data_IF_911796170485
#
_entry.id   IF_911796170485
#
_cell.length_a   1.000
_cell.length_b   1.000
_cell.length_c   1.000
_cell.angle_alpha   90.00
_cell.angle_beta   90.00
_cell.angle_gamma   90.00
#
_symmetry.space_group_name_H-M   'P 1'
#
loop_
_entity.id
_entity.type
_entity.pdbx_description
1 polymer ?
#
# COMPACT_ATOMS: atom_id res chain seq x y z
N UNK A 1 -40.62 -37.30 -7.98
CA UNK A 1 -39.75 -37.69 -7.57
C UNK A 1 -38.50 -37.10 -7.50
N UNK A 2 -38.07 -37.47 -6.11
CA UNK A 2 -37.04 -36.40 -5.50
C UNK A 2 -35.33 -37.20 -5.13
N UNK A 3 -34.43 -36.93 -6.21
CA UNK A 3 -33.03 -37.55 -5.75
C UNK A 3 -32.53 -36.98 -5.36
N UNK A 4 -31.85 -37.20 -3.77
CA UNK A 4 -31.05 -36.53 -2.88
C UNK A 4 -29.43 -37.02 -3.28
N UNK A 5 -28.55 -36.27 -3.75
CA UNK A 5 -27.32 -36.76 -4.25
C UNK A 5 -26.61 -36.23 -2.67
N UNK A 6 -26.49 -37.44 -2.14
CA UNK A 6 -25.37 -37.65 -0.69
C UNK A 6 -24.27 -36.84 -0.98
N UNK A 7 -23.30 -36.04 -0.75
CA UNK A 7 -21.73 -35.71 -0.61
C UNK A 7 -20.92 -36.37 0.41
N UNK A 8 -20.65 -37.38 0.01
CA UNK A 8 -19.28 -38.13 1.13
C UNK A 8 -18.13 -37.40 1.23
N UNK A 9 -18.09 -36.67 2.70
CA UNK A 9 -16.49 -36.32 2.61
C UNK A 9 -15.64 -37.25 3.53
N UNK A 10 -15.39 -37.62 2.50
CA UNK A 10 -13.78 -38.68 2.94
C UNK A 10 -12.77 -38.18 4.01
N UNK A 11 -12.81 -38.14 5.13
CA UNK A 11 -11.68 -37.56 6.53
C UNK A 11 -10.81 -38.72 5.97
N UNK A 12 -9.87 -38.39 5.78
CA UNK A 12 -8.55 -39.28 5.44
C UNK A 12 -7.41 -39.03 6.76
N UNK A 13 -7.50 -39.60 7.56
CA UNK A 13 -6.87 -39.80 9.36
C UNK A 13 -5.76 -40.10 8.49
N UNK A 14 -4.68 -39.64 8.58
CA UNK A 14 -2.74 -39.81 8.21
C UNK A 14 -2.57 -40.11 9.44
N UNK A 15 -2.18 -41.65 9.92
CA UNK A 15 -1.71 -41.79 10.50
C UNK A 15 0.03 -41.33 10.58
N UNK A 16 0.58 -40.25 11.49
CA UNK A 16 1.85 -40.21 11.60
C UNK A 16 2.44 -40.91 12.36
N UNK A 17 3.25 -42.25 11.59
CA UNK A 17 4.03 -43.20 12.26
C UNK A 17 5.42 -42.05 12.59
N UNK A 18 5.66 -41.86 13.95
CA UNK A 18 7.25 -42.01 14.76
C UNK A 18 7.97 -42.48 14.53
N UNK A 19 9.06 -42.76 13.13
CA UNK A 19 10.12 -43.19 13.31
C UNK A 19 10.97 -42.44 13.98
N UNK A 20 11.67 -43.24 15.19
CA UNK A 20 12.80 -42.68 16.27
C UNK A 20 14.01 -42.30 15.64
N UNK A 21 14.55 -40.92 15.08
CA UNK A 21 15.93 -41.33 14.87
C UNK A 21 16.97 -40.93 16.07
N UNK A 22 17.99 -42.46 15.53
CA UNK A 22 18.41 -42.80 17.13
C UNK A 22 19.69 -40.87 16.86
N UNK A 23 20.19 -40.88 17.98
CA UNK A 23 20.72 -39.88 18.44
C UNK A 23 22.30 -40.91 18.01
N UNK A 24 23.20 -40.45 16.79
CA UNK A 24 24.33 -40.60 16.69
C UNK A 24 24.88 -39.49 17.61
N UNK A 25 25.44 -39.64 18.95
CA UNK A 25 26.64 -38.99 19.59
C UNK A 25 27.93 -39.16 19.17
N UNK A 26 28.36 -38.19 18.18
CA UNK A 26 29.79 -38.26 17.64
C UNK A 26 30.11 -37.23 18.22
N UNK A 27 31.23 -37.79 19.44
CA UNK A 27 32.10 -36.49 19.60
C UNK A 27 33.48 -36.50 19.32
N UNK A 28 33.03 -35.30 18.10
CA UNK A 28 34.25 -34.83 17.31
C UNK A 28 34.36 -34.01 18.35
N UNK A 29 35.75 -33.31 19.40
CA UNK A 29 36.24 -32.75 19.51
C UNK A 29 37.38 -32.33 18.49
N UNK A 30 36.42 -31.36 17.44
CA UNK A 30 37.38 -30.65 16.84
C UNK A 30 36.49 -28.81 17.22
N UNK A 31 37.14 -27.63 17.15
CA UNK A 31 37.13 -26.64 16.94
C UNK A 31 35.93 -25.59 16.47
N UNK A 32 35.15 -25.33 17.41
CA UNK A 32 34.11 -24.87 17.21
C UNK A 32 34.10 -23.40 16.35
N UNK A 33 34.28 -23.72 15.04
CA UNK A 33 33.68 -22.87 13.74
C UNK A 33 32.18 -22.87 13.55
N UNK A 34 31.94 -22.07 14.55
CA UNK A 34 30.57 -21.21 15.21
C UNK A 34 30.09 -20.78 13.66
N UNK A 35 29.06 -21.74 13.15
CA UNK A 35 28.35 -21.02 11.67
C UNK A 35 27.99 -19.28 11.93
N UNK A 36 29.25 -18.70 11.39
CA UNK A 36 28.96 -17.42 10.66
C UNK A 36 27.48 -17.60 10.54
N UNK A 37 26.41 -16.86 10.60
CA UNK A 37 25.40 -15.98 10.75
C UNK A 37 25.48 -14.69 10.04
N UNK A 38 24.93 -14.65 9.09
CA UNK A 38 24.00 -13.14 8.13
C UNK A 38 22.78 -13.43 7.31
N UNK A 39 21.85 -13.15 8.30
CA UNK A 39 20.31 -12.70 7.53
C UNK A 39 20.14 -11.38 9.05
N UNK A 40 19.19 -11.62 8.23
CA UNK A 40 17.77 -10.35 8.48
C UNK A 40 16.66 -11.02 9.24
N UNK A 41 15.89 -10.45 10.30
CA UNK A 41 14.63 -11.23 11.05
C UNK A 41 14.24 -10.20 11.53
N UNK A 42 12.81 -10.13 12.25
CA UNK A 42 11.68 -9.73 12.16
C UNK A 42 12.30 -9.09 13.86
N UNK A 43 11.56 -8.19 14.46
CA UNK A 43 11.32 -7.84 15.91
C UNK A 43 11.21 -9.09 16.87
N UNK A 44 10.59 -9.80 16.35
CA UNK A 44 9.74 -11.43 17.04
C UNK A 44 11.43 -12.34 16.64
N UNK A 45 12.29 -11.90 16.01
CA UNK A 45 13.19 -13.03 15.95
C UNK A 45 13.53 -14.23 14.80
N UNK A 46 11.86 -13.93 13.95
CA UNK A 46 11.61 -15.01 12.82
C UNK A 46 12.59 -14.70 11.75
N UNK A 47 13.21 -15.46 11.17
CA UNK A 47 13.86 -14.77 9.33
C UNK A 47 13.24 -14.34 8.24
N UNK A 48 13.31 -13.43 8.08
CA UNK A 48 12.86 -12.90 6.98
C UNK A 48 13.13 -13.83 5.36
N UNK A 49 12.07 -14.58 4.88
CA UNK A 49 12.58 -15.27 3.36
C UNK A 49 13.47 -16.42 3.76
N UNK A 50 14.56 -17.21 3.35
CA UNK A 50 15.06 -18.21 3.83
C UNK A 50 16.75 -18.04 4.00
N UNK A 51 17.66 -18.97 3.65
CA UNK A 51 19.14 -18.84 4.69
C UNK A 51 19.96 -17.93 3.84
N UNK A 52 19.46 -17.23 2.66
CA UNK A 52 20.18 -16.36 1.01
C UNK A 52 19.25 -15.41 1.36
N UNK A 53 18.35 -14.80 1.79
CA UNK A 53 17.21 -13.64 1.39
C UNK A 53 15.94 -14.11 1.59
N UNK A 54 15.14 -13.34 0.86
CA UNK A 54 13.33 -13.73 0.48
C UNK A 54 12.78 -11.98 -0.09
N UNK A 55 11.88 -12.46 0.14
CA UNK A 55 10.84 -11.18 -0.40
C UNK A 55 10.18 -10.45 1.35
N UNK A 56 9.88 -9.25 1.35
CA UNK A 56 9.50 -8.43 2.28
C UNK A 56 8.31 -7.34 1.20
N UNK A 57 7.13 -7.85 1.90
CA UNK A 57 5.54 -7.20 1.27
C UNK A 57 5.27 -5.74 2.44
N UNK A 58 5.82 -4.68 1.64
CA UNK A 58 5.15 -3.95 2.12
C UNK A 58 3.69 -3.25 1.99
N UNK A 59 3.96 -1.98 2.77
CA UNK A 59 2.24 -1.07 2.75
C UNK A 59 2.68 -0.39 1.30
N UNK A 60 1.50 0.11 0.53
CA UNK A 60 1.67 1.44 -0.07
C UNK A 60 1.88 2.56 1.05
N UNK A 61 1.58 3.05 1.69
CA UNK A 61 1.45 4.33 2.62
C UNK A 61 3.48 4.14 2.92
N UNK A 62 3.96 4.97 3.23
CA UNK A 62 5.28 5.83 3.98
C UNK A 62 5.04 4.96 5.55
N UNK A 63 5.79 4.49 5.72
CA UNK A 63 6.20 3.51 7.25
C UNK A 63 7.65 3.38 7.60
N UNK A 64 7.83 2.70 8.56
CA UNK A 64 9.51 2.40 9.02
C UNK A 64 9.39 0.56 9.35
N UNK A 65 10.11 0.23 8.69
CA UNK A 65 10.57 -1.06 8.84
C UNK A 65 11.70 -1.39 10.00
N UNK A 66 11.53 -1.54 10.89
CA UNK A 66 12.82 -1.94 11.59
C UNK A 66 12.61 -3.39 11.57
N UNK A 67 14.26 -4.07 11.18
CA UNK A 67 14.60 -5.36 11.41
C UNK A 67 15.59 -5.53 12.05
N UNK A 68 16.53 -6.96 12.67
CA UNK A 68 17.76 -7.24 12.89
C UNK A 68 18.61 -7.99 12.18
N UNK A 69 19.51 -7.71 12.18
CA UNK A 69 21.04 -8.65 11.77
C UNK A 69 21.06 -9.58 12.56
N UNK A 70 21.64 -10.37 12.52
CA UNK A 70 21.49 -11.57 13.48
C UNK A 70 22.95 -11.60 12.25
N UNK A 71 24.07 -11.47 13.35
CA UNK A 71 25.47 -12.02 12.46
C UNK A 71 26.52 -11.83 14.02
N UNK A 72 27.64 -12.57 13.64
CA UNK A 72 28.86 -12.55 14.90
C UNK A 72 30.26 -11.72 13.93
N UNK A 73 29.67 -11.19 12.82
CA UNK A 73 30.88 -10.93 11.66
C UNK A 73 30.32 -9.46 11.78
N UNK A 74 31.46 -8.66 11.20
CA UNK A 74 31.34 -7.27 10.53
C UNK A 74 30.57 -7.38 9.34
N UNK A 75 29.63 -6.61 9.14
CA UNK A 75 28.68 -6.54 8.20
C UNK A 75 28.26 -5.28 7.23
N UNK A 76 28.45 -4.87 6.14
CA UNK A 76 27.74 -3.88 5.76
C UNK A 76 26.65 -4.41 4.75
N UNK A 77 25.66 -3.25 4.70
CA UNK A 77 24.10 -2.94 4.15
C UNK A 77 24.18 -2.29 2.52
N UNK A 78 24.11 -2.55 1.44
CA UNK A 78 23.49 -1.91 0.43
C UNK A 78 22.71 -2.14 0.12
N UNK A 79 22.13 -1.26 -0.57
CA UNK A 79 20.53 -0.59 -1.34
C UNK A 79 21.00 -0.36 -2.55
N UNK A 80 20.61 -1.84 -3.35
CA UNK A 80 21.17 -1.43 -4.78
C UNK A 80 20.08 -1.25 -5.79
N UNK A 81 18.90 -1.33 -5.62
CA UNK A 81 17.69 -0.97 -6.30
C UNK A 81 16.37 -0.06 -4.64
N UNK A 82 15.94 1.13 -5.29
CA UNK A 82 14.73 1.47 -4.88
C UNK A 82 15.68 2.62 -3.89
N UNK A 83 16.76 3.40 -3.71
CA UNK A 83 17.71 3.88 -2.78
C UNK A 83 17.19 5.23 -2.58
N UNK A 84 16.29 5.63 -3.40
CA UNK A 84 15.69 6.99 -3.33
C UNK A 84 14.37 7.52 -2.31
N UNK A 85 13.71 6.12 -2.37
CA UNK A 85 12.57 5.76 -1.43
C UNK A 85 12.52 4.54 -0.41
N UNK A 86 13.27 4.17 -0.32
CA UNK A 86 13.95 3.19 1.07
C UNK A 86 15.73 3.77 1.17
N UNK A 87 15.74 3.24 2.56
CA UNK A 87 16.86 4.12 3.35
C UNK A 87 16.84 3.42 4.87
N UNK A 88 18.29 2.69 4.85
CA UNK A 88 18.44 2.31 6.19
C UNK A 88 19.36 3.90 7.14
N UNK A 89 19.11 3.44 8.45
CA UNK A 89 19.67 4.79 9.24
C UNK A 89 20.95 3.89 9.48
N UNK A 90 21.12 2.98 9.57
CA UNK A 90 22.70 2.50 9.20
C UNK A 90 22.80 1.37 8.54
N UNK A 91 24.24 1.40 7.71
CA UNK A 91 24.87 0.84 6.86
C UNK A 91 25.92 0.06 7.56
N UNK A 92 26.23 0.03 7.98
CA UNK A 92 27.55 -1.23 8.57
C UNK A 92 27.37 -1.29 9.85
N UNK A 93 27.89 -2.59 10.59
CA UNK A 93 27.99 -2.56 11.60
C UNK A 93 29.05 -4.14 12.00
N UNK A 94 28.79 -4.16 13.13
CA UNK A 94 29.74 -5.77 13.75
C UNK A 94 28.47 -6.27 14.55
N UNK A 95 28.58 -7.41 14.56
CA UNK A 95 27.16 -8.20 15.55
C UNK A 95 25.78 -8.25 15.32
N UNK A 96 24.89 -8.94 16.08
CA UNK A 96 24.15 -8.58 15.78
C UNK A 96 23.64 -7.27 16.55
N UNK A 97 22.62 -6.54 15.54
CA UNK A 97 22.34 -4.76 16.30
C UNK A 97 20.70 -4.79 14.76
N UNK A 98 20.15 -4.23 15.49
CA UNK A 98 18.63 -3.61 14.99
C UNK A 98 18.97 -2.10 14.17
N UNK A 99 18.54 -2.65 12.82
CA UNK A 99 18.04 -0.88 11.90
C UNK A 99 16.59 -0.75 11.71
N UNK A 100 16.69 0.12 11.47
CA UNK A 100 15.52 1.25 11.08
C UNK A 100 15.86 1.32 9.50
N UNK A 101 14.52 0.77 8.50
CA UNK A 101 14.64 1.44 7.40
C UNK A 101 13.19 2.34 6.83
N UNK A 102 13.92 3.67 6.60
CA UNK A 102 12.73 4.55 6.25
C UNK A 102 12.37 4.29 4.94
N UNK A 103 10.61 3.79 4.66
CA UNK A 103 9.88 3.87 3.64
C UNK A 103 9.23 5.00 2.65
N UNK A 104 9.47 5.59 1.99
CA UNK A 104 8.39 6.49 1.61
C UNK A 104 7.00 6.08 1.03
N UNK A 105 6.26 6.79 1.34
CA UNK A 105 4.81 6.43 0.64
C UNK A 105 4.87 6.13 -1.45
N UNK A 106 4.58 4.87 -2.07
CA UNK A 106 4.55 4.64 -3.24
C UNK A 106 3.37 5.58 -3.57
N UNK A 107 3.68 6.79 -4.59
CA UNK A 107 2.50 7.45 -5.17
C UNK A 107 1.70 7.04 -6.38
N UNK A 108 2.93 6.41 -7.09
CA UNK A 108 2.39 5.59 -8.46
C UNK A 108 1.42 4.73 -8.23
N UNK A 109 1.02 4.36 -9.93
CA UNK A 109 0.30 3.25 -9.89
C UNK A 109 0.92 1.70 -10.10
N UNK A 110 1.92 1.59 -10.17
CA UNK A 110 2.33 0.29 -10.14
C UNK A 110 3.29 0.36 -8.99
N UNK A 111 3.39 -1.59 -8.41
CA UNK A 111 4.52 -1.84 -7.58
C UNK A 111 5.33 -1.05 -8.06
N UNK A 112 6.76 -0.82 -6.77
CA UNK A 112 7.86 -1.18 -6.98
C UNK A 112 8.89 -1.71 -5.84
N UNK A 113 10.06 -1.62 -6.42
CA UNK A 113 10.82 -2.52 -5.51
C UNK A 113 12.17 -1.75 -4.87
N UNK A 114 12.75 -2.56 -3.58
CA UNK A 114 14.17 -1.85 -3.38
C UNK A 114 14.64 -3.38 -2.81
N UNK A 115 15.93 -3.09 -3.38
CA UNK A 115 17.12 -4.55 -3.49
C UNK A 115 17.79 -4.34 -1.76
N UNK A 116 17.67 -5.20 -1.07
CA UNK A 116 19.02 -5.16 0.68
C UNK A 116 19.56 -5.87 -0.06
N UNK A 117 21.04 -5.90 0.30
CA UNK A 117 22.18 -6.66 0.30
C UNK A 117 22.67 -6.53 1.28
N UNK A 118 22.72 -7.67 2.31
CA UNK A 118 23.45 -7.98 3.71
C UNK A 118 24.56 -8.40 2.95
N UNK A 119 25.71 -8.08 3.45
CA UNK A 119 27.46 -9.02 2.85
C UNK A 119 28.31 -8.53 4.41
N UNK A 120 29.22 -8.96 3.77
CA UNK A 120 30.74 -9.70 4.77
C UNK A 120 31.91 -9.41 4.28
N UNK A 121 32.83 -9.19 4.50
CA UNK A 121 34.11 -8.76 3.57
C UNK A 121 34.74 -9.53 4.76
N UNK A 122 34.69 -10.16 5.94
CA UNK A 122 35.59 -11.46 6.86
C UNK A 122 35.27 -12.46 6.33
N UNK A 123 34.65 -13.15 5.95
CA UNK A 123 34.60 -14.32 5.56
C UNK A 123 33.64 -14.67 3.99
N UNK A 124 34.53 -15.04 2.95
CA UNK A 124 34.16 -15.51 1.76
C UNK A 124 33.63 -16.39 1.29
N UNK A 125 33.47 -17.31 2.72
CA UNK A 125 32.29 -18.45 2.39
C UNK A 125 30.81 -17.76 2.91
N UNK A 126 30.94 -17.11 3.66
CA UNK A 126 28.84 -16.82 4.27
C UNK A 126 29.33 -16.02 2.69
N UNK A 127 27.78 -16.19 2.27
CA UNK A 127 26.44 -15.78 0.83
C UNK A 127 26.00 -14.64 1.94
N UNK A 128 25.98 -13.73 0.97
CA UNK A 128 25.02 -12.16 0.55
C UNK A 128 23.68 -12.99 1.44
N UNK A 129 22.97 -11.99 2.25
CA UNK A 129 21.47 -12.19 2.38
C UNK A 129 21.05 -11.15 1.41
N UNK A 130 20.22 -11.11 1.35
CA UNK A 130 19.48 -10.59 -0.18
C UNK A 130 18.07 -10.93 0.30
N UNK A 131 17.44 -9.27 0.27
CA UNK A 131 16.07 -9.03 0.83
C UNK A 131 15.76 -8.03 -0.24
N UNK A 132 14.06 -8.76 -1.16
CA UNK A 132 13.67 -7.47 -2.06
C UNK A 132 12.26 -7.62 -1.31
N UNK A 133 11.82 -6.17 -1.08
CA UNK A 133 11.63 -5.39 -0.58
C UNK A 133 10.23 -4.57 -1.70
N UNK A 134 9.05 -5.45 -1.47
CA UNK A 134 8.19 -5.00 -2.63
C UNK A 134 6.93 -4.13 -1.91
N UNK A 135 6.45 -2.86 -2.54
CA UNK A 135 5.91 -2.33 -1.95
C UNK A 135 5.06 -1.61 -3.43
N UNK A 136 3.21 -1.71 -2.99
CA UNK A 136 2.06 -2.23 -3.78
C UNK A 136 2.08 -0.69 -4.03
N UNK A 137 1.64 -0.36 -5.58
CA UNK A 137 1.18 1.23 -5.73
C UNK A 137 -0.93 0.95 -5.93
N UNK A 138 -1.13 2.31 -6.16
CA UNK A 138 -2.54 2.29 -6.38
C UNK A 138 -3.26 3.43 -6.96
N UNK A 139 -4.21 3.53 -7.08
CA UNK A 139 -5.32 4.82 -7.07
C UNK A 139 -5.45 5.59 -6.43
N UNK A 140 -4.90 6.45 -6.93
CA UNK A 140 -5.07 7.68 -5.36
C UNK A 140 -6.53 8.86 -6.09
N UNK A 141 -7.48 8.70 -5.69
CA UNK A 141 -8.44 9.92 -5.83
C UNK A 141 -9.09 10.89 -4.97
N UNK A 142 -8.17 12.02 -4.70
CA UNK A 142 -9.04 12.70 -3.40
C UNK A 142 -9.87 14.19 -3.69
N UNK A 143 -10.73 14.48 -2.97
CA UNK A 143 -11.57 15.72 -3.85
C UNK A 143 -11.89 16.14 -2.30
N UNK A 144 -11.91 17.52 -2.71
CA UNK A 144 -11.91 18.26 -1.43
C UNK A 144 -12.25 20.31 -1.37
N UNK A 145 -13.33 19.99 -1.26
CA UNK A 145 -14.49 19.27 0.11
C UNK A 145 -15.85 18.51 -1.03
N UNK A 146 -15.76 17.11 -0.13
CA UNK A 146 -17.00 16.74 -0.55
C UNK A 146 -18.06 16.25 -0.45
N UNK A 147 -18.57 17.57 0.19
CA UNK A 147 -19.66 18.41 -0.06
C UNK A 147 -19.75 19.78 -0.24
N UNK A 148 -20.80 20.84 -0.67
CA UNK A 148 -20.80 22.00 -0.87
C UNK A 148 -21.70 22.86 -1.00
N UNK A 149 -22.16 23.70 -0.10
CA UNK A 149 -23.47 24.78 -0.13
C UNK A 149 -23.44 25.40 -1.10
N UNK A 150 -24.24 26.44 -1.67
CA UNK A 150 -24.27 27.61 -3.04
C UNK A 150 -25.76 27.90 -2.31
N UNK A 151 -25.87 29.30 -2.33
CA UNK A 151 -26.39 30.09 -2.08
C UNK A 151 -27.40 30.54 -3.56
N UNK A 152 -28.80 30.87 -3.50
CA UNK A 152 -29.83 30.58 -4.21
C UNK A 152 -29.07 31.46 -5.39
N UNK A 153 -28.63 32.31 -5.17
CA UNK A 153 -27.90 33.08 -7.04
C UNK A 153 -26.94 32.30 -7.39
N UNK A 154 -26.62 31.07 -7.11
CA UNK A 154 -25.85 30.17 -7.54
C UNK A 154 -24.11 30.97 -7.86
N UNK A 155 -22.86 30.20 -8.03
CA UNK A 155 -21.96 30.27 -8.69
C UNK A 155 -20.96 29.10 -8.73
N UNK A 156 -19.94 29.69 -9.06
CA UNK A 156 -18.84 28.71 -9.42
C UNK A 156 -17.88 27.80 -8.04
N UNK A 157 -18.29 26.62 -8.24
CA UNK A 157 -17.49 25.76 -7.13
C UNK A 157 -16.50 25.23 -7.34
N UNK A 158 -15.77 25.25 -7.10
CA UNK A 158 -14.16 25.18 -6.87
C UNK A 158 -13.86 23.59 -6.29
N UNK A 159 -13.85 22.46 -6.76
CA UNK A 159 -13.18 21.02 -6.16
C UNK A 159 -11.44 21.07 -6.21
N UNK A 160 -11.06 20.89 -5.63
CA UNK A 160 -9.60 20.49 -5.39
C UNK A 160 -9.35 18.82 -5.39
N UNK A 161 -8.80 18.81 -6.90
CA UNK A 161 -8.28 17.40 -6.76
C UNK A 161 -7.22 16.91 -6.46
N UNK A 162 -6.50 15.77 -5.88
CA UNK A 162 -4.79 15.32 -5.90
C UNK A 162 -5.25 13.81 -6.26
N UNK A 163 -4.84 13.63 -7.41
CA UNK A 163 -4.47 12.61 -7.93
C UNK A 163 -3.58 11.98 -8.74
N UNK A 164 -3.29 10.51 -8.66
CA UNK A 164 -2.47 9.97 -9.57
C UNK A 164 -2.63 9.11 -10.89
N UNK A 165 -4.43 9.40 -11.06
CA UNK A 165 -4.88 8.91 -12.75
C UNK A 165 -4.07 9.48 -13.22
N UNK A 166 -4.39 9.07 -14.70
CA UNK A 166 -3.88 9.81 -15.54
C UNK A 166 -5.17 10.73 -16.32
N UNK A 167 -6.06 10.41 -16.48
CA UNK A 167 -7.40 10.64 -16.74
C UNK A 167 -8.59 10.70 -16.04
N UNK A 168 -9.28 11.77 -15.77
CA UNK A 168 -10.76 11.81 -14.78
C UNK A 168 -11.73 12.26 -16.08
N UNK A 169 -13.11 11.91 -15.39
CA UNK A 169 -14.38 12.14 -16.13
C UNK A 169 -15.16 12.41 -15.06
N UNK A 170 -16.10 13.93 -15.25
CA UNK A 170 -17.10 14.31 -14.17
C UNK A 170 -18.43 13.48 -14.75
N UNK A 171 -19.30 13.06 -13.94
CA UNK A 171 -20.47 12.77 -14.40
C UNK A 171 -21.49 13.35 -13.39
N UNK A 172 -22.39 14.49 -14.32
CA UNK A 172 -23.25 15.36 -13.39
C UNK A 172 -24.83 14.39 -14.08
N UNK A 173 -25.59 13.63 -13.06
CA UNK A 173 -26.51 13.31 -13.57
C UNK A 173 -27.27 13.91 -14.74
N UNK A 174 -27.95 13.28 -15.64
CA UNK A 174 -29.03 14.08 -16.71
C UNK A 174 -29.73 14.69 -16.19
N UNK A 175 -31.03 14.15 -15.41
CA UNK A 175 -32.06 15.45 -14.56
C UNK A 175 -31.47 16.27 -13.75
N UNK A 176 -29.81 16.52 -13.96
CA UNK A 176 -29.40 17.85 -12.68
C UNK A 176 -28.95 18.93 -13.88
N UNK A 177 -30.00 19.71 -14.40
CA UNK A 177 -29.68 20.90 -15.53
C UNK A 177 -28.96 22.07 -15.00
N UNK A 178 -28.83 22.25 -13.53
CA UNK A 178 -28.35 23.25 -12.98
C UNK A 178 -27.12 23.47 -12.82
N UNK A 179 -26.23 22.54 -12.76
CA UNK A 179 -25.48 22.28 -12.68
C UNK A 179 -24.25 22.22 -13.83
N UNK A 180 -23.74 22.87 -14.37
CA UNK A 180 -22.48 22.51 -15.56
C UNK A 180 -20.95 21.96 -14.97
N UNK A 181 -20.29 21.37 -15.82
CA UNK A 181 -19.13 21.56 -15.60
C UNK A 181 -18.11 22.33 -16.27
N UNK A 182 -17.59 23.73 -15.91
CA UNK A 182 -17.00 24.43 -16.54
C UNK A 182 -15.63 24.01 -17.00
N UNK A 183 -14.60 23.69 -16.04
CA UNK A 183 -13.32 22.81 -16.19
C UNK A 183 -13.07 21.83 -15.42
N UNK A 184 -12.43 20.82 -15.76
CA UNK A 184 -11.88 19.46 -15.18
C UNK A 184 -10.13 19.28 -15.67
N UNK A 185 -9.03 19.25 -14.55
CA UNK A 185 -8.24 19.06 -15.10
C UNK A 185 -7.53 17.68 -13.41
N UNK A 186 -6.29 17.10 -13.55
CA UNK A 186 -5.99 16.48 -13.00
C UNK A 186 -5.91 17.36 -11.22
N UNK A 187 -6.02 18.88 -10.93
CA UNK A 187 -5.98 19.12 -9.62
C UNK A 187 -6.84 20.10 -9.25
N UNK A 188 -7.90 20.19 -10.32
CA UNK A 188 -9.69 21.14 -9.83
C UNK A 188 -10.36 20.64 -11.12
N UNK A 189 -11.66 20.25 -10.15
CA UNK A 189 -13.16 20.36 -10.80
C UNK A 189 -13.15 21.48 -10.70
N UNK A 190 -14.16 22.46 -11.50
CA UNK A 190 -14.80 24.02 -11.85
C UNK A 190 -16.32 24.05 -11.99
N UNK A 191 -17.49 23.66 -11.22
CA UNK A 191 -18.86 22.88 -11.49
C UNK A 191 -19.51 24.75 -11.37
N UNK A 192 -19.87 25.24 -12.68
CA UNK A 192 -20.76 26.12 -12.33
C UNK A 192 -21.99 25.86 -11.65
N UNK A 193 -22.55 26.56 -10.89
CA UNK A 193 -24.40 26.23 -10.24
C UNK A 193 -24.95 27.50 -11.00
N UNK A 194 -26.10 27.21 -11.24
CA UNK A 194 -27.04 28.24 -12.05
C UNK A 194 -28.06 28.71 -10.32
N UNK A 195 -28.49 29.97 -10.57
CA UNK A 195 -29.20 30.47 -10.04
C UNK A 195 -30.84 29.52 -9.72
N UNK A 196 -31.07 29.36 -8.63
CA UNK A 196 -32.63 28.80 -8.01
C UNK A 196 -33.71 29.73 -7.51
N UNK A 197 -35.26 29.63 -8.62
CA UNK A 197 -36.53 30.14 -8.47
C UNK A 197 -37.08 29.60 -7.34
N UNK A 198 -36.22 28.50 -7.06
CA UNK A 198 -37.55 27.12 -6.47
C UNK A 198 -37.26 27.58 -4.79
N UNK A 199 -38.40 27.70 -4.22
CA UNK A 199 -38.35 27.93 -2.88
C UNK A 199 -37.85 26.97 -2.17
N UNK A 200 -37.09 25.57 -2.25
CA UNK A 200 -36.84 24.70 -1.88
C UNK A 200 -35.46 24.42 -2.25
N UNK A 201 -34.97 23.86 -1.15
CA UNK A 201 -33.20 23.32 -0.97
C UNK A 201 -32.87 22.51 -2.16
N UNK A 202 -32.40 22.30 -3.19
CA UNK A 202 -32.15 21.39 -3.92
C UNK A 202 -30.70 20.81 -3.98
N UNK A 203 -30.56 19.53 -3.93
CA UNK A 203 -29.66 18.51 -3.99
C UNK A 203 -29.02 18.20 -5.12
N UNK A 204 -27.41 17.70 -5.58
CA UNK A 204 -27.41 16.52 -6.28
C UNK A 204 -25.83 16.16 -6.49
N UNK A 205 -25.61 14.96 -6.61
CA UNK A 205 -24.13 14.17 -6.29
C UNK A 205 -23.55 14.46 -7.50
N UNK A 206 -22.44 14.80 -7.85
CA UNK A 206 -21.80 14.77 -8.86
C UNK A 206 -20.70 13.89 -8.47
N UNK A 207 -20.01 12.87 -9.76
CA UNK A 207 -19.36 12.03 -9.64
C UNK A 207 -17.82 12.69 -10.39
N UNK A 208 -16.49 12.33 -9.69
CA UNK A 208 -15.11 12.20 -10.34
C UNK A 208 -14.72 10.89 -10.57
N UNK A 209 -14.41 10.22 -11.32
CA UNK A 209 -14.84 8.77 -12.23
C UNK A 209 -12.99 8.96 -13.18
N UNK A 210 -12.01 7.64 -12.99
CA UNK A 210 -11.16 7.68 -13.51
C UNK A 210 -11.40 7.08 -14.94
N UNK A 211 -11.30 7.36 -16.30
CA UNK A 211 -11.27 6.76 -17.18
C UNK A 211 -10.55 5.62 -17.72
N UNK A 212 -9.40 5.24 -16.84
CA UNK A 212 -8.45 4.14 -16.59
C UNK A 212 -9.89 2.56 -16.02
N UNK A 213 -10.09 1.92 -17.21
CA UNK A 213 -10.64 0.32 -16.72
C UNK A 213 -9.59 -0.31 -15.80
N UNK A 214 -8.95 0.17 -16.15
CA UNK A 214 -7.54 -1.40 -15.32
C UNK A 214 -7.34 0.10 -14.08
N UNK A 215 -7.71 0.81 -13.49
CA UNK A 215 -7.94 1.47 -11.89
C UNK A 215 -9.48 2.14 -11.67
N UNK A 216 -10.17 1.57 -11.85
CA UNK A 216 -11.84 2.12 -11.72
C UNK A 216 -11.92 2.69 -10.32
N UNK A 217 -12.01 4.14 -10.01
CA UNK A 217 -12.12 4.82 -8.95
C UNK A 217 -13.31 6.07 -9.05
N UNK A 218 -13.99 6.10 -8.21
CA UNK A 218 -15.20 7.18 -8.18
C UNK A 218 -15.06 7.85 -6.85
N UNK A 219 -14.81 9.33 -6.99
CA UNK A 219 -15.68 9.77 -5.38
C UNK A 219 -16.59 10.76 -6.47
N UNK A 220 -17.27 10.71 -4.48
CA UNK A 220 -19.05 11.41 -5.46
C UNK A 220 -18.82 13.41 -4.32
N UNK A 221 -19.50 13.68 -5.06
CA UNK A 221 -19.32 15.00 -4.30
C UNK A 221 -20.66 15.34 -4.36
N UNK A 222 -21.40 15.96 -3.01
CA UNK A 222 -22.78 16.55 -2.84
C UNK A 222 -22.76 18.01 -3.17
N UNK A 223 -23.54 18.58 -3.84
CA UNK A 223 -23.58 19.88 -3.94
C UNK A 223 -25.32 20.19 -3.56
N UNK A 224 -25.04 21.17 -2.53
CA UNK A 224 -26.37 21.52 -1.78
C UNK A 224 -26.39 23.07 -2.48
N UNK A 225 -27.88 22.97 -2.50
CA UNK A 225 -28.18 24.57 -3.40
C UNK A 225 -29.27 24.99 -2.02
N UNK A 226 -29.44 26.66 -1.49
CA UNK A 226 -30.44 27.22 -1.18
C UNK A 226 -31.34 27.26 -1.56
N UNK A 227 -32.62 27.23 -1.17
CA UNK A 227 -34.05 28.11 -1.75
C UNK A 227 -34.41 29.42 -1.98
N UNK A 228 -34.74 30.13 -2.76
CA UNK A 228 -35.03 30.92 -2.70
C UNK A 228 -36.62 31.23 -1.64
N UNK A 229 -35.82 31.03 -0.51
CA UNK A 229 -37.10 31.24 0.91
C UNK A 229 -37.24 32.85 0.63
N UNK A 230 -38.53 33.47 0.43
CA UNK A 230 -39.27 34.73 0.84
C UNK A 230 -38.79 34.79 2.23
N UNK A 231 -37.70 35.15 2.75
CA UNK A 231 -38.05 35.54 4.21
C UNK A 231 -39.34 37.02 4.12
N UNK A 232 -40.37 36.18 3.58
CA UNK A 232 -41.71 37.61 4.30
C UNK A 232 -41.42 37.61 5.66
N UNK A 233 -41.29 38.05 6.13
CA UNK A 233 -41.25 39.28 7.53
C UNK A 233 -42.19 37.87 8.67
#
# INVERSE_FOLDING_TARGET
MKKKLLMNVWIMLALFTCVGISSCSDNDEDGTKGHQVLRLVDKSGNPIGGISGGDCNLTGSAENLTLRVMSDLDWEITISEGNEWFKADITKGSGSKEISFTVAENEGLEERKATVILSTTQNSSVQDFVLNCIQPGGPRLIVTPENTSVEKEGKDVTIAINTNLPSLKCIIPENVKWITQKSLTNKQLILTVAASDIAKIRTATVEITSESAAYPTTKSIEIRQAGAVDMAE
#
